data_IF_588603690538
#
_entry.id   IF_588603690538
#
_cell.length_a   1.000
_cell.length_b   1.000
_cell.length_c   1.000
_cell.angle_alpha   90.00
_cell.angle_beta   90.00
_cell.angle_gamma   90.00
#
_symmetry.space_group_name_H-M   'P 1'
#
loop_
_entity.id
_entity.type
_entity.pdbx_description
1 polymer ?
#
# COMPACT_ATOMS: atom_id res chain seq x y z
N UNK A 1 -5.62 -21.30 -35.38
CA UNK A 1 -5.22 -22.07 -34.05
C UNK A 1 -4.89 -21.22 -32.78
N UNK A 2 -5.20 -21.08 -31.62
CA UNK A 2 -4.24 -20.53 -30.77
C UNK A 2 -4.02 -21.30 -30.00
N UNK A 3 -2.19 -21.14 -29.75
CA UNK A 3 -1.42 -21.97 -28.97
C UNK A 3 -0.75 -21.29 -28.16
N UNK A 4 -1.03 -21.29 -26.51
CA UNK A 4 -0.59 -20.51 -25.28
C UNK A 4 0.67 -21.67 -24.96
N UNK A 5 1.85 -20.80 -24.63
CA UNK A 5 2.90 -20.90 -24.46
C UNK A 5 2.81 -20.86 -22.41
N UNK A 6 3.55 -21.66 -21.60
CA UNK A 6 3.52 -21.02 -20.00
C UNK A 6 4.99 -21.56 -19.90
N UNK A 7 5.50 -19.99 -19.28
CA UNK A 7 7.44 -20.28 -19.35
C UNK A 7 7.14 -19.94 -17.64
N UNK A 8 7.86 -20.78 -16.35
CA UNK A 8 7.85 -20.52 -15.02
C UNK A 8 9.05 -20.02 -15.03
N UNK A 9 9.48 -18.76 -14.76
CA UNK A 9 10.51 -18.74 -14.45
C UNK A 9 11.21 -18.71 -12.70
N UNK A 10 10.50 -19.70 -12.00
CA UNK A 10 10.97 -19.30 -10.57
C UNK A 10 10.84 -18.20 -10.12
N UNK A 11 12.26 -18.27 -9.04
CA UNK A 11 12.44 -17.69 -8.18
C UNK A 11 13.70 -16.31 -8.94
N UNK A 12 13.91 -16.62 -10.35
CA UNK A 12 15.14 -16.05 -10.97
C UNK A 12 14.18 -14.85 -11.64
N UNK A 13 14.80 -13.73 -11.42
CA UNK A 13 14.91 -12.29 -11.90
C UNK A 13 15.16 -12.08 -13.20
N UNK A 14 14.81 -10.93 -14.21
CA UNK A 14 15.47 -11.08 -15.79
C UNK A 14 14.99 -10.78 -17.05
N UNK A 15 15.39 -10.15 -17.22
CA UNK A 15 15.37 -10.29 -18.88
C UNK A 15 15.15 -11.74 -20.08
N UNK A 16 13.85 -11.99 -20.05
CA UNK A 16 14.39 -13.76 -20.97
C UNK A 16 13.65 -13.52 -22.55
N UNK A 17 14.68 -13.86 -23.57
CA UNK A 17 14.39 -13.36 -24.79
C UNK A 17 13.40 -15.12 -25.37
N UNK A 18 11.94 -15.12 -25.67
CA UNK A 18 11.80 -15.81 -26.11
C UNK A 18 11.71 -16.22 -27.49
N UNK A 19 12.29 -17.11 -27.97
CA UNK A 19 12.15 -16.89 -29.67
C UNK A 19 11.21 -18.26 -30.20
N UNK A 20 9.95 -17.92 -30.26
CA UNK A 20 8.63 -18.37 -31.46
C UNK A 20 9.47 -18.98 -32.76
N UNK A 21 9.55 -20.00 -33.03
CA UNK A 21 9.96 -20.33 -34.55
C UNK A 21 8.59 -21.30 -34.87
N UNK A 22 8.18 -20.75 -35.91
CA UNK A 22 6.94 -21.56 -36.67
C UNK A 22 7.18 -21.66 -38.05
N UNK A 23 7.07 -23.51 -38.51
CA UNK A 23 7.83 -23.63 -39.45
C UNK A 23 6.40 -24.69 -40.26
N UNK A 24 6.54 -24.16 -41.95
CA UNK A 24 5.87 -25.13 -42.84
C UNK A 24 6.34 -25.28 -43.83
N UNK A 25 6.68 -26.81 -44.24
CA UNK A 25 7.67 -27.16 -44.85
C UNK A 25 8.94 -26.76 -45.43
N UNK A 26 9.45 -25.79 -46.05
CA UNK A 26 10.68 -25.06 -46.31
C UNK A 26 10.17 -23.63 -45.47
N UNK A 27 9.41 -22.89 -45.95
CA UNK A 27 8.69 -21.66 -44.88
C UNK A 27 8.89 -21.49 -43.49
N UNK A 28 10.00 -20.84 -42.99
CA UNK A 28 10.52 -20.78 -41.24
C UNK A 28 10.28 -19.36 -41.02
N UNK A 29 9.44 -18.57 -39.81
CA UNK A 29 9.49 -17.57 -39.57
C UNK A 29 9.65 -17.58 -37.70
N UNK A 30 10.48 -16.51 -37.41
CA UNK A 30 10.88 -16.74 -36.07
C UNK A 30 10.51 -15.40 -35.45
N UNK A 31 9.65 -15.33 -34.19
CA UNK A 31 9.89 -13.87 -33.78
C UNK A 31 10.17 -14.29 -32.29
N UNK A 32 10.97 -13.18 -31.95
CA UNK A 32 11.33 -12.47 -30.80
C UNK A 32 10.62 -12.08 -29.96
N UNK A 33 10.21 -12.69 -28.54
CA UNK A 33 9.42 -11.83 -27.79
C UNK A 33 10.72 -11.33 -26.38
N UNK A 34 10.73 -10.64 -26.12
CA UNK A 34 10.88 -10.09 -24.38
C UNK A 34 10.20 -9.65 -23.38
N UNK A 35 10.42 -11.27 -22.86
CA UNK A 35 9.37 -10.63 -21.50
C UNK A 35 10.09 -10.95 -20.04
N UNK A 36 10.19 -9.43 -19.41
CA UNK A 36 10.82 -9.45 -18.27
C UNK A 36 10.27 -9.78 -16.98
N UNK A 37 11.01 -10.90 -16.39
CA UNK A 37 9.60 -11.61 -15.24
C UNK A 37 10.84 -10.65 -14.13
N UNK A 38 9.79 -9.30 -13.45
CA UNK A 38 10.26 -8.67 -12.21
C UNK A 38 9.81 -9.65 -10.97
N UNK A 39 10.86 -9.38 -10.03
CA UNK A 39 10.80 -9.87 -8.67
C UNK A 39 9.23 -9.55 -8.23
N UNK A 40 8.53 -10.88 -7.83
CA UNK A 40 7.19 -11.18 -6.78
C UNK A 40 7.57 -9.97 -5.81
N UNK A 41 7.04 -8.96 -5.95
CA UNK A 41 6.20 -8.16 -5.07
C UNK A 41 5.06 -7.58 -5.25
N UNK A 42 4.34 -7.83 -3.87
CA UNK A 42 3.24 -7.28 -3.64
C UNK A 42 2.79 -9.01 -3.68
N UNK A 43 3.15 -9.87 -2.96
CA UNK A 43 2.91 -11.22 -2.59
C UNK A 43 1.40 -11.70 -2.51
N UNK A 44 0.77 -11.09 -1.45
CA UNK A 44 -0.41 -11.50 -0.91
C UNK A 44 -1.14 -10.73 -2.12
N UNK A 45 -0.92 -9.86 -2.76
CA UNK A 45 -1.76 -9.72 -3.81
C UNK A 45 -1.48 -10.70 -5.11
N UNK A 46 -0.48 -10.44 -5.82
CA UNK A 46 -0.71 -11.51 -6.42
C UNK A 46 -1.05 -13.09 -6.05
N UNK A 47 -0.70 -13.52 -4.96
CA UNK A 47 -1.54 -14.85 -5.04
C UNK A 47 -3.04 -15.04 -4.54
N UNK A 48 -3.51 -13.72 -4.60
CA UNK A 48 -4.94 -13.26 -4.36
C UNK A 48 -6.18 -13.50 -5.78
N UNK A 49 -5.38 -12.68 -6.55
CA UNK A 49 -5.86 -12.23 -7.67
C UNK A 49 -5.54 -13.59 -9.25
N UNK A 50 -3.98 -13.85 -8.72
CA UNK A 50 -3.71 -15.39 -9.44
C UNK A 50 -2.90 -14.58 -10.04
N UNK A 51 -2.47 -13.52 -10.75
CA UNK A 51 -1.56 -12.91 -11.83
C UNK A 51 -0.80 -11.76 -11.21
N UNK A 52 0.68 -11.86 -12.14
CA UNK A 52 1.15 -10.56 -11.66
C UNK A 52 1.13 -9.41 -12.38
N UNK A 53 0.09 -9.73 -13.68
CA UNK A 53 -0.41 -8.60 -14.30
C UNK A 53 -2.30 -8.39 -14.34
N UNK A 54 -2.37 -9.24 -12.96
CA UNK A 54 -3.49 -8.39 -12.81
C UNK A 54 -3.85 -7.24 -12.72
N UNK A 55 -5.04 -6.04 -12.95
CA UNK A 55 -4.88 -4.32 -12.66
C UNK A 55 -4.47 -4.03 -11.38
N UNK A 56 -5.11 -4.88 -10.00
CA UNK A 56 -5.18 -4.69 -9.07
C UNK A 56 -3.26 -4.59 -8.65
N UNK A 57 -3.12 -5.73 -9.04
CA UNK A 57 -1.45 -5.48 -8.79
C UNK A 57 -0.65 -4.88 -9.51
N UNK A 58 -0.94 -4.52 -10.56
CA UNK A 58 -0.23 -3.48 -11.88
C UNK A 58 -0.45 -2.30 -11.35
N UNK A 59 -1.76 -1.78 -10.70
CA UNK A 59 -2.08 -0.57 -9.50
C UNK A 59 -1.14 -0.44 -8.70
N UNK A 60 -1.09 -1.54 -7.93
CA UNK A 60 0.06 -1.47 -6.46
C UNK A 60 1.09 -0.89 -6.84
N UNK A 61 1.28 -1.84 -8.28
CA UNK A 61 3.49 -1.80 -8.91
C UNK A 61 3.45 0.08 -9.15
N UNK A 62 2.66 0.21 -9.91
CA UNK A 62 2.52 1.68 -10.32
C UNK A 62 2.89 2.99 -9.06
N UNK A 63 1.60 2.25 -8.37
CA UNK A 63 1.52 3.66 -7.04
C UNK A 63 2.69 3.32 -6.20
N UNK A 64 3.83 2.08 -6.01
CA UNK A 64 5.21 1.92 -5.84
C UNK A 64 5.85 2.91 -6.35
N UNK A 65 6.11 2.52 -7.64
CA UNK A 65 7.42 2.71 -8.37
C UNK A 65 7.54 4.45 -8.72
N UNK A 66 6.09 4.95 -9.45
CA UNK A 66 6.07 6.24 -9.74
C UNK A 66 5.83 7.25 -8.70
N UNK A 67 5.15 7.11 -7.88
CA UNK A 67 4.75 7.68 -6.51
C UNK A 67 6.02 7.63 -5.24
N UNK A 68 5.75 6.27 -4.77
CA UNK A 68 6.62 6.06 -3.40
C UNK A 68 7.88 6.50 -3.72
N UNK A 69 8.79 5.43 -5.10
CA UNK A 69 10.12 5.27 -4.44
C UNK A 69 10.56 6.15 -5.73
N UNK A 70 9.95 6.85 -6.09
CA UNK A 70 10.51 8.36 -6.84
C UNK A 70 10.91 9.56 -6.16
N UNK A 71 10.32 9.40 -4.98
CA UNK A 71 10.63 10.48 -3.66
C UNK A 71 11.52 9.91 -2.30
N UNK A 72 12.12 10.71 -2.09
CA UNK A 72 13.12 10.39 -0.84
C UNK A 72 12.76 9.99 0.38
N UNK A 73 11.21 10.93 0.44
CA UNK A 73 10.62 10.80 1.72
C UNK A 73 9.52 9.03 1.66
N UNK A 74 9.36 8.94 0.32
CA UNK A 74 8.36 7.83 -0.27
C UNK A 74 9.55 6.18 -0.14
N UNK A 75 10.94 6.72 -0.55
CA UNK A 75 12.34 5.86 -0.43
C UNK A 75 12.42 5.13 1.11
N UNK A 76 12.68 6.19 1.79
CA UNK A 76 12.61 5.70 3.22
C UNK A 76 11.55 5.36 3.99
N UNK A 77 10.76 5.60 4.01
CA UNK A 77 9.32 4.88 4.60
C UNK A 77 9.07 3.61 3.59
N UNK A 78 9.29 3.23 2.14
CA UNK A 78 9.27 2.03 1.98
C UNK A 78 10.43 1.30 2.51
N UNK A 79 11.24 1.54 2.85
CA UNK A 79 12.87 0.47 3.64
C UNK A 79 11.77 -0.37 4.61
N UNK A 80 11.52 0.89 5.44
CA UNK A 80 10.76 0.36 6.69
C UNK A 80 9.56 -0.41 6.56
N UNK A 81 8.64 0.04 5.75
CA UNK A 81 7.47 -1.26 5.31
C UNK A 81 7.65 -2.11 4.76
N UNK A 82 9.02 -2.29 3.97
CA UNK A 82 9.25 -3.64 2.94
C UNK A 82 9.95 -4.44 3.91
N UNK A 83 10.50 -4.17 5.00
CA UNK A 83 11.37 -4.90 5.83
C UNK A 83 10.03 -6.01 6.73
N UNK A 84 9.14 -4.58 7.38
CA UNK A 84 7.99 -5.29 7.63
C UNK A 84 7.11 -6.21 6.93
N UNK A 85 6.54 -5.85 5.88
CA UNK A 85 5.82 -6.49 5.07
C UNK A 85 6.44 -8.07 4.40
N UNK A 86 7.59 -8.06 4.03
CA UNK A 86 8.31 -9.39 3.48
C UNK A 86 8.84 -10.38 4.67
N UNK A 87 8.72 -10.01 5.66
CA UNK A 87 8.74 -10.66 6.65
C UNK A 87 7.96 -11.92 7.32
N UNK A 88 6.92 -11.28 6.99
CA UNK A 88 5.16 -12.62 6.72
C UNK A 88 4.35 -12.67 5.79
N UNK A 89 4.62 -11.50 4.67
CA UNK A 89 3.80 -11.97 3.52
C UNK A 89 3.97 -12.96 3.04
N UNK A 90 5.35 -13.78 2.47
CA UNK A 90 5.59 -14.81 1.85
C UNK A 90 4.71 -15.93 2.10
N UNK A 91 4.56 -16.10 3.82
CA UNK A 91 3.83 -17.51 4.52
C UNK A 91 2.57 -17.55 3.98
N UNK A 92 1.93 -15.96 4.15
CA UNK A 92 0.50 -15.71 4.02
C UNK A 92 -0.06 -16.00 2.62
N UNK A 93 0.88 -15.25 1.47
CA UNK A 93 0.55 -15.77 -0.01
C UNK A 93 0.94 -17.35 -0.19
N UNK A 94 1.48 -17.58 0.16
CA UNK A 94 1.69 -19.28 -0.02
C UNK A 94 0.58 -20.35 0.37
N UNK A 95 -0.29 -19.74 2.10
CA UNK A 95 -1.17 -20.20 2.44
C UNK A 95 -2.60 -20.02 1.18
N UNK A 96 -2.54 -18.67 1.16
CA UNK A 96 -3.94 -18.30 0.21
C UNK A 96 -3.76 -18.94 -1.54
N UNK A 97 -2.50 -19.19 -1.31
CA UNK A 97 -2.21 -20.39 -3.10
C UNK A 97 -2.55 -22.14 -2.68
N UNK A 98 -1.86 -22.40 -1.16
CA UNK A 98 -2.68 -23.89 -0.92
C UNK A 98 -4.42 -23.53 -0.56
N UNK A 99 -4.42 -22.52 -0.48
CA UNK A 99 -5.80 -22.64 0.26
C UNK A 99 -6.86 -21.60 -0.59
N UNK A 100 -7.25 -22.15 -2.02
CA UNK A 100 -8.04 -21.33 -2.73
C UNK A 100 -9.30 -20.54 -2.38
N UNK A 101 -9.87 -21.18 -1.43
CA UNK A 101 -11.53 -20.81 -0.71
C UNK A 101 -11.02 -19.26 0.30
N UNK A 102 -9.59 -18.97 0.65
CA UNK A 102 -9.02 -17.92 1.45
C UNK A 102 -9.28 -16.27 0.41
N UNK A 103 -9.31 -16.68 -1.03
CA UNK A 103 -8.75 -16.30 -2.24
C UNK A 103 -10.15 -15.03 -1.66
N UNK A 104 -11.05 -15.40 -1.78
CA UNK A 104 -12.51 -14.64 -2.20
C UNK A 104 -12.87 -13.48 -0.71
N UNK A 105 -12.50 -13.94 0.59
CA UNK A 105 -12.17 -13.15 2.04
C UNK A 105 -11.32 -12.28 1.71
N UNK A 106 -9.61 -12.45 1.36
CA UNK A 106 -8.24 -11.59 1.10
C UNK A 106 -8.82 -10.76 0.12
N UNK A 107 -9.65 -11.19 -1.25
CA UNK A 107 -10.25 -10.10 -2.00
C UNK A 107 -11.44 -9.12 -1.19
N UNK A 108 -11.79 -9.52 -0.69
CA UNK A 108 -13.00 -8.51 0.61
C UNK A 108 -11.85 -7.70 1.31
N UNK A 109 -10.92 -7.91 1.50
CA UNK A 109 -10.06 -7.48 2.47
C UNK A 109 -9.40 -6.75 1.98
N UNK A 110 -8.84 -6.87 0.32
CA UNK A 110 -8.24 -6.07 -0.40
C UNK A 110 -8.85 -4.73 -0.92
N UNK A 111 -10.17 -5.06 -0.65
CA UNK A 111 -10.96 -3.67 -2.09
C UNK A 111 -10.76 -2.71 -0.93
N UNK A 112 -11.05 -2.08 0.62
CA UNK A 112 -10.92 -0.94 0.62
C UNK A 112 -9.53 -0.54 0.89
N UNK A 113 -8.45 -1.47 0.92
CA UNK A 113 -7.15 -1.10 0.66
C UNK A 113 -7.01 -0.61 -0.17
N UNK A 114 -7.37 -0.98 -1.42
CA UNK A 114 -7.30 -0.48 -3.11
C UNK A 114 -8.22 0.74 -3.37
N UNK A 115 -8.78 0.90 -3.05
CA UNK A 115 -9.54 2.10 -2.66
C UNK A 115 -9.09 3.27 -2.05
N UNK A 116 -7.96 2.90 -1.01
CA UNK A 116 -7.45 3.95 -0.17
C UNK A 116 -6.56 4.44 -0.69
N UNK A 117 -5.44 3.34 -1.57
CA UNK A 117 -4.49 3.50 -2.55
C UNK A 117 -4.80 4.39 -3.40
N UNK A 118 -5.94 4.42 -4.29
CA UNK A 118 -6.26 4.99 -5.13
C UNK A 118 -7.01 6.09 -5.13
N UNK A 119 -7.14 6.99 -3.79
CA UNK A 119 -7.81 7.64 -3.62
C UNK A 119 -6.65 8.81 -2.70
N UNK A 120 -5.68 7.95 -2.52
CA UNK A 120 -4.30 8.71 -2.24
C UNK A 120 -3.76 8.62 -3.46
N UNK A 121 -3.57 8.32 -4.23
CA UNK A 121 -2.51 8.29 -5.70
C UNK A 121 -3.42 9.45 -6.15
N UNK A 122 -4.63 9.13 -6.53
CA UNK A 122 -5.24 10.93 -7.00
C UNK A 122 -4.75 12.08 -6.61
N UNK A 123 -4.77 12.40 -4.99
CA UNK A 123 -4.36 13.30 -4.60
C UNK A 123 -2.96 13.37 -4.58
N UNK A 124 -1.93 12.69 -4.49
CA UNK A 124 -0.51 12.56 -4.55
C UNK A 124 -0.25 12.81 -6.05
N UNK A 125 -0.96 12.19 -7.46
CA UNK A 125 -0.20 13.05 -8.53
C UNK A 125 -0.80 14.79 -9.06
N UNK A 126 -2.09 14.40 -8.16
CA UNK A 126 -2.26 16.18 -8.49
C UNK A 126 -1.74 17.43 -7.57
N UNK A 127 -0.87 16.65 -6.65
CA UNK A 127 0.50 17.95 -5.95
C UNK A 127 1.68 17.08 -7.11
N UNK A 128 1.73 16.06 -7.05
CA UNK A 128 3.28 16.16 -7.91
C UNK A 128 3.93 16.94 -8.23
N UNK A 129 3.42 17.62 -9.36
CA UNK A 129 4.17 18.82 -9.91
C UNK A 129 4.04 19.97 -9.16
N UNK A 130 3.61 20.31 -8.12
CA UNK A 130 3.87 21.26 -6.91
C UNK A 130 5.13 21.16 -6.01
N UNK A 131 4.81 19.76 -5.79
CA UNK A 131 6.62 19.27 -5.10
C UNK A 131 6.65 17.79 -4.66
N UNK A 132 7.32 16.59 -5.60
CA UNK A 132 7.07 15.37 -5.43
C UNK A 132 6.69 14.91 -3.72
N UNK A 133 7.87 15.51 -2.90
CA UNK A 133 7.99 15.01 -1.79
C UNK A 133 6.38 15.67 -0.81
N UNK A 134 5.86 16.68 -0.74
CA UNK A 134 4.92 17.22 -0.37
C UNK A 134 3.42 15.95 -1.01
N UNK A 135 3.76 15.60 -2.08
CA UNK A 135 2.75 14.68 -2.96
C UNK A 135 2.61 13.39 -2.30
N UNK A 136 4.17 13.16 -1.94
CA UNK A 136 3.95 11.47 -1.12
C UNK A 136 3.20 11.48 -0.13
N UNK A 137 3.70 12.31 0.97
CA UNK A 137 4.09 12.57 2.61
C UNK A 137 2.31 12.76 2.21
N UNK A 138 1.56 13.59 1.68
CA UNK A 138 0.13 13.62 1.69
C UNK A 138 -0.92 12.91 1.36
N UNK A 139 -0.54 11.35 0.27
CA UNK A 139 -0.80 10.72 -0.32
C UNK A 139 -0.64 9.74 0.93
N UNK A 140 0.40 9.43 1.46
CA UNK A 140 0.83 8.83 2.81
C UNK A 140 -0.37 9.05 4.15
N UNK A 141 -0.53 10.08 4.48
CA UNK A 141 -1.37 10.93 5.39
C UNK A 141 -3.43 10.15 4.59
N UNK A 142 -3.39 10.81 3.64
CA UNK A 142 -4.94 10.13 3.16
C UNK A 142 -5.10 8.06 3.06
N UNK A 143 -3.52 7.73 2.29
CA UNK A 143 -4.07 6.27 2.57
C UNK A 143 -3.92 5.52 3.82
N UNK A 144 -2.83 6.55 4.87
CA UNK A 144 -3.18 5.76 6.31
C UNK A 144 -4.97 6.47 7.17
N UNK A 145 -4.97 7.55 6.77
CA UNK A 145 -6.71 7.59 7.41
C UNK A 145 -7.54 6.57 6.96
N UNK A 146 -7.87 6.38 5.79
CA UNK A 146 -8.49 5.94 5.22
C UNK A 146 -8.46 4.18 5.29
N UNK A 147 -7.26 3.54 5.78
CA UNK A 147 -6.97 2.37 6.41
C UNK A 147 -7.34 2.32 7.49
N UNK A 148 -6.79 3.45 8.21
CA UNK A 148 -7.69 3.38 9.92
C UNK A 148 -9.01 3.10 9.54
N UNK A 149 -9.97 4.37 8.76
CA UNK A 149 -11.53 4.45 9.22
C UNK A 149 -11.55 2.70 8.51
N UNK A 150 -11.56 2.22 7.63
CA UNK A 150 -11.81 0.64 7.06
C UNK A 150 -11.47 -0.48 7.73
N UNK A 151 -10.48 -0.28 8.60
CA UNK A 151 -9.64 -1.67 9.26
C UNK A 151 -9.65 -1.13 10.87
N UNK A 152 -9.33 -0.18 11.49
CA UNK A 152 -9.37 -0.09 12.71
C UNK A 152 -10.69 0.56 13.65
N UNK A 153 -11.33 1.51 13.05
CA UNK A 153 -12.59 1.67 13.53
C UNK A 153 -13.37 0.45 14.00
N UNK A 154 -13.83 -0.44 13.13
CA UNK A 154 -14.91 -1.13 13.91
C UNK A 154 -14.56 -1.94 15.21
N UNK A 155 -12.82 -2.16 15.18
CA UNK A 155 -12.44 -2.47 16.47
C UNK A 155 -12.51 -1.48 17.46
N UNK A 156 -11.90 -0.56 17.31
CA UNK A 156 -11.54 0.78 18.85
C UNK A 156 -13.09 1.16 19.07
N UNK A 157 -13.79 0.95 18.19
CA UNK A 157 -15.44 1.24 18.63
C UNK A 157 -15.76 -0.41 19.55
N UNK A 158 -15.22 -1.25 19.43
CA UNK A 158 -15.60 -2.95 20.18
C UNK A 158 -15.03 -2.28 21.44
N UNK A 159 -13.47 -1.97 21.13
CA UNK A 159 -12.69 -2.23 22.50
C UNK A 159 -13.18 -0.84 23.42
N UNK A 160 -13.55 0.33 22.80
CA UNK A 160 -13.69 1.52 23.29
C UNK A 160 -14.79 1.71 23.77
N UNK A 161 -15.54 0.99 23.74
CA UNK A 161 -17.57 1.08 23.22
C UNK A 161 -18.06 1.33 24.69
N UNK A 162 -16.94 1.33 26.32
CA UNK A 162 -17.31 1.50 27.80
C UNK A 162 -16.43 2.98 27.71
N UNK A 163 -15.54 3.44 27.17
CA UNK A 163 -14.43 4.38 27.37
C UNK A 163 -14.98 5.71 26.54
N UNK A 164 -15.01 7.00 27.37
CA UNK A 164 -15.68 8.57 26.48
C UNK A 164 -14.46 8.83 26.30
N UNK A 165 -13.79 9.35 25.26
CA UNK A 165 -12.53 9.91 25.12
C UNK A 165 -12.75 11.21 25.09
N UNK A 166 -11.29 11.85 25.60
CA UNK A 166 -11.13 12.81 26.63
C UNK A 166 -10.78 14.37 25.15
N UNK A 167 -10.61 15.82 25.59
CA UNK A 167 -10.43 16.17 24.72
C UNK A 167 -9.01 16.63 24.69
N UNK A 168 -8.38 16.45 25.74
CA UNK A 168 -7.02 16.51 26.26
C UNK A 168 -5.95 15.52 25.40
N UNK A 169 -6.56 14.12 25.03
CA UNK A 169 -5.94 13.39 24.42
C UNK A 169 -6.13 13.37 22.67
N UNK A 170 -7.07 14.11 22.00
CA UNK A 170 -6.85 14.62 20.92
C UNK A 170 -6.22 15.92 20.77
N UNK A 171 -6.06 16.41 21.51
CA UNK A 171 -4.53 18.07 21.87
C UNK A 171 -3.35 16.64 21.49
N UNK A 172 -2.96 16.14 22.44
CA UNK A 172 -1.77 15.70 22.31
C UNK A 172 -1.59 14.68 20.46
N UNK A 173 -2.64 14.13 20.17
CA UNK A 173 -2.85 13.43 18.70
C UNK A 173 -2.29 14.57 18.00
N UNK A 174 -2.96 15.59 17.72
CA UNK A 174 -2.56 16.71 17.25
C UNK A 174 -0.93 17.14 17.31
N UNK A 175 -0.62 17.88 18.32
CA UNK A 175 0.61 17.97 18.54
C UNK A 175 1.57 17.09 17.98
N UNK A 176 1.45 15.69 18.55
CA UNK A 176 2.19 14.62 17.71
C UNK A 176 2.55 14.18 16.12
N UNK A 177 1.10 14.75 15.06
CA UNK A 177 1.17 14.66 14.25
C UNK A 177 1.75 16.14 13.60
N UNK A 178 1.92 17.10 14.16
CA UNK A 178 2.46 18.51 13.88
C UNK A 178 3.88 18.19 14.23
N UNK A 179 4.36 17.06 14.97
CA UNK A 179 6.00 16.86 15.67
C UNK A 179 6.50 16.43 14.59
N UNK A 180 5.77 15.24 13.86
CA UNK A 180 6.41 14.03 12.82
C UNK A 180 6.03 15.00 11.69
N UNK A 181 5.17 16.14 10.82
CA UNK A 181 5.23 16.41 9.90
C UNK A 181 6.37 17.81 10.05
N UNK A 182 6.78 18.24 11.48
CA UNK A 182 8.10 18.96 11.70
C UNK A 182 9.63 18.16 11.59
N UNK A 183 9.60 16.99 11.97
CA UNK A 183 10.68 16.23 12.11
C UNK A 183 10.78 15.69 10.28
N UNK A 184 9.87 15.61 9.26
CA UNK A 184 10.49 14.80 7.91
C UNK A 184 10.61 16.12 7.32
N UNK A 185 9.93 17.54 6.72
CA UNK A 185 10.49 18.61 6.81
C UNK A 185 12.16 19.08 7.34
N UNK A 186 13.09 18.63 8.21
CA UNK A 186 13.74 19.03 8.98
C UNK A 186 14.78 17.73 7.75
N UNK A 187 14.67 16.44 8.15
CA UNK A 187 14.89 15.72 7.71
C UNK A 187 15.19 15.63 6.54
N UNK A 188 14.22 16.12 5.50
CA UNK A 188 14.31 16.46 3.93
C UNK A 188 15.73 17.47 3.94
N UNK A 189 14.87 18.57 4.84
CA UNK A 189 16.03 20.23 4.68
C UNK A 189 17.97 19.58 4.61
N UNK A 190 18.13 18.52 5.89
CA UNK A 190 19.04 18.29 6.43
C UNK A 190 19.56 16.74 5.75
N UNK A 191 18.69 16.31 4.51
CA UNK A 191 19.14 15.20 4.17
C UNK A 191 18.88 13.80 5.51
N UNK A 192 18.32 13.52 6.26
CA UNK A 192 18.41 12.80 7.59
C UNK A 192 17.85 11.59 7.57
N UNK A 193 18.19 10.37 6.53
CA UNK A 193 17.55 9.17 6.16
C UNK A 193 17.05 8.48 7.63
N UNK A 194 17.78 8.16 8.71
CA UNK A 194 16.94 7.39 9.97
C UNK A 194 15.87 8.53 10.62
N UNK A 195 15.92 9.80 10.15
CA UNK A 195 15.06 10.65 11.29
C UNK A 195 13.98 10.82 9.70
N UNK A 196 14.33 10.52 8.41
CA UNK A 196 13.09 10.51 7.85
C UNK A 196 12.17 9.25 7.70
N UNK A 197 13.03 7.81 7.98
CA UNK A 197 12.43 6.72 8.07
C UNK A 197 11.46 6.52 9.12
N UNK A 198 12.38 7.12 10.43
CA UNK A 198 11.10 7.04 11.74
C UNK A 198 10.11 8.32 11.72
N UNK A 199 9.92 9.00 10.99
CA UNK A 199 9.04 10.52 10.92
C UNK A 199 8.07 10.01 9.91
N UNK A 200 8.43 9.70 9.29
CA UNK A 200 7.14 9.39 8.45
C UNK A 200 6.52 7.57 8.60
N UNK A 201 7.02 7.19 9.25
CA UNK A 201 6.79 5.68 9.82
C UNK A 201 5.68 6.18 10.88
N UNK A 202 6.18 6.88 11.48
CA UNK A 202 5.37 7.49 12.74
C UNK A 202 3.78 8.61 12.70
N UNK A 203 4.26 9.04 11.61
CA UNK A 203 3.19 9.49 10.83
C UNK A 203 2.08 8.74 10.38
N UNK A 204 2.86 7.90 9.58
CA UNK A 204 1.46 6.59 9.29
C UNK A 204 0.85 6.31 10.04
N UNK A 205 1.68 5.90 11.37
CA UNK A 205 0.80 5.23 12.28
C UNK A 205 -0.21 5.85 12.70
N UNK A 206 -0.09 7.14 13.37
CA UNK A 206 -0.23 8.04 14.06
C UNK A 206 -2.06 8.47 13.31
N UNK A 207 -1.80 8.87 11.71
CA UNK A 207 -3.22 8.81 11.46
C UNK A 207 -3.74 7.52 10.81
N UNK A 208 -3.59 6.57 10.90
CA UNK A 208 -4.44 5.10 10.86
C UNK A 208 -4.96 4.94 12.60
N UNK A 209 -4.48 5.45 13.39
CA UNK A 209 -5.10 5.95 14.90
C UNK A 209 -6.15 6.88 15.09
N UNK A 210 -5.44 8.16 14.42
CA UNK A 210 -6.02 8.86 14.59
C UNK A 210 -8.01 9.18 14.18
N UNK A 211 -7.97 9.00 12.67
CA UNK A 211 -9.37 8.65 12.20
C UNK A 211 -10.27 7.55 12.94
N UNK A 212 -10.07 6.45 13.47
CA UNK A 212 -11.11 5.63 14.06
C UNK A 212 -11.43 6.44 15.32
N UNK A 213 -10.06 6.86 16.05
CA UNK A 213 -10.23 8.15 17.40
C UNK A 213 -11.64 9.15 17.10
N UNK A 214 -11.60 9.41 16.25
CA UNK A 214 -12.30 10.90 15.72
C UNK A 214 -13.80 11.00 15.34
N UNK A 215 -13.89 9.33 14.71
CA UNK A 215 -14.97 8.81 14.32
C UNK A 215 -15.82 8.39 15.85
N UNK A 216 -15.00 7.53 16.92
CA UNK A 216 -15.32 7.22 18.23
C UNK A 216 -16.03 8.13 19.04
N UNK A 217 -15.25 9.85 18.91
CA UNK A 217 -15.55 10.78 19.30
C UNK A 217 -16.54 11.24 19.05
N UNK A 218 -16.68 11.44 17.72
CA UNK A 218 -17.59 12.12 17.22
C UNK A 218 -18.66 11.33 17.67
N UNK A 219 -19.47 9.25 16.94
CA UNK A 219 -20.22 9.16 17.74
C UNK A 219 -20.58 9.13 19.44
N UNK A 220 -19.84 9.48 20.37
CA UNK A 220 -20.23 9.59 21.46
C UNK A 220 -20.76 11.01 21.89
N UNK A 221 -20.23 12.03 21.46
CA UNK A 221 -20.89 13.47 21.02
C UNK A 221 -22.58 13.56 20.54
N UNK A 222 -22.51 12.33 19.26
CA UNK A 222 -24.10 12.40 18.86
C UNK A 222 -24.51 11.86 19.65
N UNK A 223 -24.71 10.79 20.44
CA UNK A 223 -25.32 9.68 21.31
C UNK A 223 -25.66 10.61 22.42
N UNK A 224 -24.65 11.43 23.01
CA UNK A 224 -25.16 12.19 24.21
C UNK A 224 -25.99 13.38 23.73
N UNK A 225 -26.39 13.50 22.67
CA UNK A 225 -27.03 14.52 22.32
C UNK A 225 -28.54 14.12 21.93
N UNK A 226 -28.42 12.57 21.48
CA UNK A 226 -29.89 12.25 21.03
C UNK A 226 -31.05 11.59 22.30
N UNK A 227 -29.29 11.56 23.77
CA UNK A 227 -30.32 10.12 24.89
C UNK A 227 -30.73 11.72 25.82
N UNK A 228 -29.91 12.60 26.03
CA UNK A 228 -29.69 13.56 26.85
C UNK A 228 -30.12 14.95 26.47
#
# INVERSE_FOLDING_TARGET
AVATLTVNAGSAKGTYTIIVKASRGSVVKTVQVEVTVEEKKCFIATATYGSEIAEEVQFLRRFRNELVLSTYAGRCFYQVFNAFYYSWSPYVAKFILDNPWIKAPVRILLYPLLLSLKIASFIGIALFAVNPEIAVVTAGIVASALIGLFYFTPIVLLVLRKYRLSKNLFIVLFLLVITSTVHIALAEAFSLTPLMMLATTMLTLEMALLTPLTVKKLLDNLLFQVFF
#
